data_IF_368135094528
#
_entry.id   IF_368135094528
#
_cell.length_a   1.000
_cell.length_b   1.000
_cell.length_c   1.000
_cell.angle_alpha   90.00
_cell.angle_beta   90.00
_cell.angle_gamma   90.00
#
_symmetry.space_group_name_H-M   'P 1'
#
loop_
_entity.id
_entity.type
_entity.pdbx_description
1 polymer ?
#
# COMPACT_ATOMS: atom_id res chain seq x y z
N UNK A 1 -1.05 40.16 4.76
CA UNK A 1 -1.42 39.16 3.88
C UNK A 1 -0.81 37.64 4.31
N UNK A 2 -1.33 36.96 4.69
CA UNK A 2 -0.69 35.57 5.29
C UNK A 2 -1.02 34.48 4.09
N UNK A 3 0.24 34.39 3.53
CA UNK A 3 0.11 33.28 2.32
C UNK A 3 -0.14 31.89 2.70
N UNK A 4 -1.19 30.98 2.65
CA UNK A 4 -1.56 29.82 2.71
C UNK A 4 -0.68 29.64 1.00
N UNK A 5 0.33 28.39 1.92
CA UNK A 5 0.56 27.18 0.57
C UNK A 5 -0.18 25.97 0.67
N UNK A 6 -0.84 26.29 -0.14
CA UNK A 6 -1.30 24.65 -0.82
C UNK A 6 -0.46 23.47 -1.43
N UNK A 7 -0.70 22.42 -1.40
CA UNK A 7 -0.09 21.20 -1.83
C UNK A 7 -0.63 20.52 -3.18
N UNK A 8 0.03 21.05 -4.60
CA UNK A 8 -0.36 19.53 -5.58
C UNK A 8 -0.76 18.49 -5.27
N UNK A 9 -2.31 18.11 -5.56
CA UNK A 9 -1.71 16.61 -5.58
C UNK A 9 -1.92 16.34 -7.27
N UNK A 10 -1.79 14.75 -6.99
CA UNK A 10 -1.17 14.31 -8.24
C UNK A 10 -2.69 13.48 -9.08
N UNK A 11 -3.00 13.55 -10.22
CA UNK A 11 -3.64 12.50 -10.69
C UNK A 11 -3.04 11.07 -11.29
N UNK A 12 -4.17 9.96 -11.17
CA UNK A 12 -3.80 9.09 -11.91
C UNK A 12 -2.80 8.76 -12.88
N UNK A 13 -3.09 9.58 -13.76
CA UNK A 13 -1.89 9.48 -15.00
C UNK A 13 -0.41 9.86 -14.72
N UNK A 14 -0.20 10.87 -13.60
CA UNK A 14 0.35 11.37 -12.94
C UNK A 14 1.57 10.43 -12.37
N UNK A 15 1.03 9.67 -11.03
CA UNK A 15 0.71 8.19 -10.53
C UNK A 15 1.46 7.46 -11.71
N UNK A 16 0.59 6.86 -12.68
CA UNK A 16 1.17 5.64 -13.43
C UNK A 16 2.49 6.13 -14.40
N UNK A 17 2.10 7.51 -14.53
CA UNK A 17 3.84 7.34 -15.21
C UNK A 17 4.89 7.91 -14.41
N UNK A 18 5.03 7.90 -13.41
CA UNK A 18 5.95 8.18 -12.38
C UNK A 18 6.38 6.93 -11.68
N UNK A 19 5.71 5.59 -11.54
CA UNK A 19 5.60 4.08 -11.35
C UNK A 19 5.66 3.50 -12.45
N UNK A 20 6.43 3.76 -13.78
CA UNK A 20 6.34 2.95 -14.60
C UNK A 20 6.99 2.02 -14.75
N UNK A 21 8.34 1.92 -14.38
CA UNK A 21 9.40 1.12 -14.35
C UNK A 21 9.66 0.64 -13.05
N UNK A 22 8.22 0.23 -12.55
CA UNK A 22 8.16 -0.68 -11.13
C UNK A 22 7.67 -1.74 -11.65
N UNK A 23 8.32 -2.72 -10.73
CA UNK A 23 8.30 -4.08 -11.44
C UNK A 23 7.54 -5.18 -10.40
N UNK A 24 6.37 -6.25 -10.27
CA UNK A 24 5.94 -6.61 -9.41
C UNK A 24 6.19 -6.96 -8.34
N UNK A 25 7.43 -7.59 -8.43
CA UNK A 25 8.60 -7.82 -7.32
C UNK A 25 8.72 -7.00 -6.15
N UNK A 26 9.08 -5.82 -7.14
CA UNK A 26 9.64 -4.30 -6.12
C UNK A 26 8.10 -3.93 -5.44
N UNK A 27 6.82 -3.69 -5.84
CA UNK A 27 5.76 -3.35 -5.61
C UNK A 27 5.66 -4.22 -4.35
N UNK A 28 5.32 -5.60 -4.65
CA UNK A 28 5.09 -6.72 -3.02
C UNK A 28 6.11 -6.68 -2.01
N UNK A 29 7.60 -6.15 -2.29
CA UNK A 29 8.29 -5.93 -1.36
C UNK A 29 8.43 -4.73 -0.80
N UNK A 30 7.47 -3.49 -0.94
CA UNK A 30 7.03 -2.25 -0.57
C UNK A 30 5.95 -3.00 0.73
N UNK A 31 5.26 -3.84 0.51
CA UNK A 31 4.43 -3.90 1.18
C UNK A 31 4.78 -4.92 2.79
N UNK A 32 5.66 -5.41 2.04
CA UNK A 32 6.57 -6.31 3.32
C UNK A 32 7.47 -5.45 4.36
N UNK A 33 7.77 -4.26 3.52
CA UNK A 33 9.03 -3.03 3.67
C UNK A 33 7.90 -2.30 4.76
N UNK A 34 6.60 -1.93 4.40
CA UNK A 34 5.67 -1.13 5.05
C UNK A 34 5.12 -2.05 6.89
N UNK A 35 5.12 -3.27 6.51
CA UNK A 35 5.04 -3.96 7.78
C UNK A 35 5.95 -3.68 9.21
N UNK A 36 7.04 -3.92 8.50
CA UNK A 36 8.11 -3.49 8.98
C UNK A 36 8.45 -1.79 9.64
N UNK A 37 8.27 -1.17 9.05
CA UNK A 37 7.76 0.39 9.04
C UNK A 37 7.00 0.59 10.36
N UNK A 38 5.78 -0.38 10.13
CA UNK A 38 4.59 -0.23 11.51
C UNK A 38 5.48 -1.10 11.95
N UNK A 39 6.51 -1.83 13.00
CA UNK A 39 7.15 -1.80 13.90
C UNK A 39 6.70 -3.62 13.91
N UNK A 40 6.32 -4.19 12.82
CA UNK A 40 5.65 -5.54 12.88
C UNK A 40 7.18 -6.76 12.86
N UNK A 41 7.24 -7.60 13.71
CA UNK A 41 8.64 -8.51 13.73
C UNK A 41 7.46 -9.69 12.65
N UNK A 42 6.66 -10.19 12.44
CA UNK A 42 6.22 -10.65 11.74
C UNK A 42 5.47 -10.29 10.38
N UNK A 43 5.90 -10.88 9.10
CA UNK A 43 5.06 -10.45 7.99
C UNK A 43 4.86 -11.79 7.00
N UNK A 44 3.43 -11.91 6.85
CA UNK A 44 3.03 -13.32 6.45
C UNK A 44 2.25 -13.13 4.56
N UNK A 45 2.79 -13.80 4.35
CA UNK A 45 2.36 -13.71 2.39
C UNK A 45 1.79 -14.99 2.59
N UNK A 46 0.49 -14.80 1.88
CA UNK A 46 -0.72 -15.79 1.36
C UNK A 46 -1.10 -15.42 -0.15
N UNK A 47 -1.19 -16.28 -0.91
CA UNK A 47 -1.39 -16.70 -2.03
C UNK A 47 -2.71 -17.62 -2.53
N UNK A 48 -3.80 -17.73 -3.69
CA UNK A 48 -4.17 -18.67 -3.85
C UNK A 48 -3.83 -18.52 -5.57
N UNK A 49 -3.96 -19.63 -6.44
CA UNK A 49 -4.18 -19.79 -7.78
C UNK A 49 -5.60 -20.30 -8.20
N UNK A 50 -5.89 -20.16 -9.54
CA UNK A 50 -6.89 -21.11 -10.49
C UNK A 50 -6.51 -22.18 -11.18
N UNK A 51 -6.98 -22.77 -11.76
CA UNK A 51 -6.47 -24.23 -12.11
C UNK A 51 -5.22 -23.83 -13.20
N UNK A 52 -5.49 -22.66 -13.59
CA UNK A 52 -4.64 -22.51 -14.68
C UNK A 52 -2.99 -21.52 -14.19
N UNK A 53 -2.85 -21.94 -12.57
CA UNK A 53 -1.86 -21.20 -12.57
C UNK A 53 -1.37 -20.25 -12.43
N UNK A 54 -2.39 -19.19 -12.56
CA UNK A 54 -2.59 -17.72 -12.08
C UNK A 54 -3.53 -17.26 -10.39
N UNK A 55 -2.76 -16.23 -10.26
CA UNK A 55 -2.74 -15.84 -8.91
C UNK A 55 -4.14 -15.50 -9.20
N UNK A 56 -5.20 -15.67 -7.96
CA UNK A 56 -6.84 -14.86 -8.04
C UNK A 56 -6.54 -14.14 -6.58
N UNK A 57 -5.69 -14.68 -5.79
CA UNK A 57 -5.15 -14.08 -4.35
C UNK A 57 -4.17 -13.72 -4.06
N UNK A 58 -3.52 -12.49 -3.54
CA UNK A 58 -2.72 -12.08 -3.13
C UNK A 58 -2.84 -11.36 -1.54
N UNK A 59 -2.16 -11.74 -0.57
CA UNK A 59 -2.77 -10.77 0.73
C UNK A 59 -1.27 -10.76 0.96
N UNK A 60 -0.73 -9.46 2.26
CA UNK A 60 0.69 -9.38 3.07
C UNK A 60 -0.32 -9.24 4.21
N UNK A 61 0.38 -9.81 5.53
CA UNK A 61 -0.37 -9.46 6.77
C UNK A 61 1.05 -9.26 7.60
N UNK A 62 1.17 -8.17 8.14
CA UNK A 62 1.63 -7.77 9.56
C UNK A 62 1.19 -7.88 10.81
N UNK A 63 1.58 -8.01 11.53
CA UNK A 63 1.48 -8.15 13.01
C UNK A 63 2.18 -6.67 13.81
N UNK A 64 1.89 -5.33 12.97
CA UNK A 64 2.82 -4.18 13.33
C UNK A 64 1.63 -3.58 14.19
N UNK A 65 1.76 -1.57 14.14
CA UNK A 65 0.68 -1.32 14.94
C UNK A 65 -0.16 -0.65 14.40
N UNK A 66 -0.73 -1.10 12.78
CA UNK A 66 -1.99 -0.81 11.84
C UNK A 66 -1.59 0.56 11.47
N UNK A 67 -2.66 0.39 11.26
CA UNK A 67 -3.06 2.60 10.64
C UNK A 67 -3.92 3.24 11.00
N UNK A 68 -3.25 4.26 12.19
CA UNK A 68 -4.64 5.11 12.52
C UNK A 68 -4.96 6.28 11.98
N UNK A 69 -6.81 6.11 12.27
CA UNK A 69 -7.71 6.69 11.50
C UNK A 69 -7.15 8.47 11.22
N UNK A 70 -6.62 8.91 12.41
CA UNK A 70 -6.39 10.20 12.17
C UNK A 70 -5.44 10.83 11.13
N UNK A 71 -4.62 9.34 10.40
CA UNK A 71 -3.36 9.76 10.36
C UNK A 71 -3.76 9.08 8.25
N UNK A 72 -4.83 9.17 7.87
CA UNK A 72 -5.27 8.62 6.45
C UNK A 72 -5.09 9.32 5.40
N UNK A 73 -5.71 10.81 6.01
CA UNK A 73 -5.85 11.60 5.25
C UNK A 73 -3.89 12.23 4.66
N UNK A 74 -3.03 12.31 5.51
CA UNK A 74 -1.64 12.21 4.85
C UNK A 74 -1.15 10.85 4.96
N UNK A 75 -2.00 10.17 4.82
CA UNK A 75 -0.90 8.23 4.42
C UNK A 75 -1.43 8.04 3.29
N UNK A 76 -2.79 8.50 2.87
CA UNK A 76 -3.55 8.14 1.39
C UNK A 76 -3.60 9.17 0.09
N UNK A 77 -3.68 10.12 0.87
CA UNK A 77 -3.77 11.21 -0.26
C UNK A 77 -2.48 11.03 -0.72
N UNK A 78 -2.33 11.21 -2.59
CA UNK A 78 -1.16 11.21 -2.96
C UNK A 78 -0.60 12.82 -3.33
N UNK A 79 0.37 13.04 -2.87
CA UNK A 79 0.85 14.81 -2.81
C UNK A 79 1.98 14.93 -3.18
N UNK A 80 2.41 16.09 -4.30
CA UNK A 80 3.99 16.27 -4.24
C UNK A 80 4.55 17.08 -3.49
N UNK A 81 5.17 16.87 -3.01
CA UNK A 81 6.68 17.97 -1.79
C UNK A 81 7.12 18.38 -3.01
N UNK A 82 7.66 19.16 -3.98
CA UNK A 82 8.73 19.82 -4.72
C UNK A 82 9.80 20.25 -4.01
N UNK A 83 9.86 20.10 -2.76
CA UNK A 83 10.74 20.88 -1.69
C UNK A 83 11.93 19.87 -1.71
N UNK A 84 13.14 19.78 -2.56
CA UNK A 84 14.01 18.68 -2.83
C UNK A 84 13.85 17.87 -3.80
N UNK A 85 14.28 18.24 -4.61
CA UNK A 85 15.58 17.23 -5.40
C UNK A 85 15.72 17.32 -6.32
N UNK A 86 16.75 16.92 -7.04
CA UNK A 86 17.65 17.23 -8.43
C UNK A 86 17.24 16.28 -9.38
N UNK A 87 17.27 16.96 -10.67
CA UNK A 87 16.60 15.79 -11.76
C UNK A 87 17.28 14.62 -11.83
N UNK A 88 18.71 14.25 -11.49
CA UNK A 88 19.40 12.87 -11.40
C UNK A 88 18.68 12.06 -10.28
N UNK A 89 17.71 12.43 -9.47
CA UNK A 89 16.70 11.87 -8.65
C UNK A 89 15.55 10.87 -9.66
N UNK A 90 15.35 11.80 -10.59
CA UNK A 90 14.40 10.71 -11.34
C UNK A 90 14.36 9.50 -12.18
N UNK A 91 15.70 9.18 -11.98
CA UNK A 91 16.32 8.27 -12.71
C UNK A 91 16.28 6.59 -11.72
N UNK A 92 15.95 7.03 -10.74
CA UNK A 92 15.90 6.13 -9.48
C UNK A 92 14.94 6.54 -8.76
N UNK A 93 13.37 5.79 -8.93
CA UNK A 93 12.67 6.25 -7.27
C UNK A 93 13.13 4.92 -7.12
N UNK A 94 13.72 5.79 -5.82
CA UNK A 94 14.40 4.12 -4.77
C UNK A 94 12.82 4.53 -3.75
N UNK A 95 12.10 3.59 -4.39
CA UNK A 95 10.89 3.46 -3.59
C UNK A 95 11.39 2.44 -2.26
N UNK A 96 12.64 2.32 -1.93
CA UNK A 96 12.53 0.93 -0.65
C UNK A 96 12.41 1.88 0.20
N UNK A 97 12.03 2.73 0.49
CA UNK A 97 11.23 3.03 2.09
C UNK A 97 10.48 4.85 2.02
N UNK A 98 9.99 4.66 1.17
CA UNK A 98 8.56 5.81 1.87
C UNK A 98 8.87 7.31 1.30
N UNK A 99 9.39 8.07 0.76
CA UNK A 99 9.83 9.27 0.44
C UNK A 99 8.55 10.11 0.27
N UNK A 100 7.54 9.82 -0.95
CA UNK A 100 6.27 10.25 -1.10
C UNK A 100 4.93 10.05 -1.01
N UNK A 101 4.80 8.87 -0.63
CA UNK A 101 2.89 7.82 -0.42
C UNK A 101 2.99 7.30 -1.52
N UNK A 102 3.94 6.94 -2.58
CA UNK A 102 3.49 6.39 -3.66
C UNK A 102 3.57 5.05 -3.63
N UNK A 103 4.33 4.42 -2.32
CA UNK A 103 4.68 2.79 -2.41
C UNK A 103 3.49 2.07 -2.38
N UNK A 104 2.34 2.60 -1.47
CA UNK A 104 1.28 2.11 -1.89
C UNK A 104 -0.02 1.69 -2.86
N UNK A 105 0.46 2.44 -3.74
CA UNK A 105 -0.13 2.85 -4.87
C UNK A 105 0.32 1.27 -6.33
N UNK A 106 1.97 0.94 -5.80
CA UNK A 106 2.38 0.29 -6.97
C UNK A 106 1.84 -1.00 -7.02
N UNK A 107 0.52 -1.42 -6.37
CA UNK A 107 -0.29 -2.38 -6.41
C UNK A 107 -0.92 -2.80 -7.92
N UNK A 108 -1.36 -1.57 -8.47
CA UNK A 108 -1.89 -1.27 -9.83
C UNK A 108 -0.31 -1.95 -10.94
N UNK A 109 0.03 -2.79 -10.24
CA UNK A 109 1.32 -3.65 -11.24
C UNK A 109 1.17 -4.91 -11.82
N UNK A 110 0.10 -5.37 -10.67
CA UNK A 110 -0.18 -6.34 -10.73
C UNK A 110 -1.53 -6.84 -9.93
N UNK A 111 -2.57 -6.21 -9.74
CA UNK A 111 -4.02 -6.06 -9.68
C UNK A 111 -4.65 -5.01 -9.61
N UNK A 112 -5.71 -5.44 -9.60
CA UNK A 112 -6.87 -4.12 -10.12
C UNK A 112 -7.02 -3.09 -9.04
N UNK A 113 -7.44 -3.91 -7.86
CA UNK A 113 -7.59 -3.20 -6.69
C UNK A 113 -6.68 -4.29 -5.27
N UNK A 114 -6.94 -2.77 -4.57
CA UNK A 114 -6.17 -2.87 -3.16
C UNK A 114 -7.45 -2.87 -2.16
N UNK A 115 -7.50 -3.83 -0.85
CA UNK A 115 -8.13 -3.43 0.50
C UNK A 115 -6.78 -3.31 1.54
N UNK A 116 -6.79 -2.53 2.02
CA UNK A 116 -6.23 -2.51 3.50
C UNK A 116 -6.89 -2.64 5.02
N UNK A 117 -7.17 -3.82 5.39
CA UNK A 117 -7.76 -4.49 6.72
C UNK A 117 -7.05 -4.09 7.67
N UNK A 118 -7.00 -2.80 8.31
CA UNK A 118 -6.62 -2.41 9.87
C UNK A 118 -6.92 -2.23 10.98
N UNK A 119 -5.89 -2.93 11.85
CA UNK A 119 -6.75 -2.72 13.38
C UNK A 119 -5.74 -2.20 14.18
N UNK A 120 -6.00 -0.97 15.03
CA UNK A 120 -4.79 -0.33 15.60
C UNK A 120 -5.42 0.28 16.37
N UNK A 121 -4.34 0.69 17.74
CA UNK A 121 -5.16 0.72 18.92
C UNK A 121 -5.26 2.52 18.73
N UNK A 122 -6.64 2.68 19.38
CA UNK A 122 -6.98 4.08 19.54
C UNK A 122 -6.40 4.72 21.01
N UNK A 123 -6.09 6.35 21.12
CA UNK A 123 -5.84 6.88 22.31
C UNK A 123 -6.37 6.19 23.67
N UNK A 124 -7.88 5.99 23.03
CA UNK A 124 -8.86 5.64 24.03
C UNK A 124 -8.40 3.98 24.37
N UNK A 125 -7.05 3.70 24.05
CA UNK A 125 -6.62 2.31 25.11
C UNK A 125 -7.50 1.02 24.65
N UNK A 126 -8.14 1.03 23.35
CA UNK A 126 -9.05 0.31 22.29
C UNK A 126 -8.51 -0.04 21.07
N UNK A 127 -9.07 -1.27 20.74
CA UNK A 127 -8.25 -1.39 19.31
C UNK A 127 -9.96 -1.15 18.30
N UNK A 128 -9.39 -0.63 17.13
CA UNK A 128 -10.38 -0.44 15.85
C UNK A 128 -10.06 -1.05 14.70
N UNK A 129 -10.90 -1.57 14.11
CA UNK A 129 -11.23 -2.14 12.65
C UNK A 129 -11.72 -1.08 11.71
N UNK A 130 -11.26 -0.95 10.73
CA UNK A 130 -11.50 -0.32 9.24
C UNK A 130 -10.58 -0.55 8.33
N UNK A 131 -11.67 -0.74 7.26
CA UNK A 131 -11.10 -0.95 5.67
C UNK A 131 -10.79 0.61 4.87
N UNK A 132 -9.77 -0.19 3.79
CA UNK A 132 -9.57 1.42 2.88
C UNK A 132 -9.10 0.47 1.86
N UNK A 133 -9.57 1.04 0.43
CA UNK A 133 -9.96 0.47 -0.84
C UNK A 133 -9.54 1.52 -1.87
N UNK A 134 -8.49 0.95 -2.94
CA UNK A 134 -8.10 1.69 -3.82
C UNK A 134 -8.36 0.57 -5.00
N UNK A 135 -8.59 1.64 -6.14
CA UNK A 135 -8.65 0.41 -7.67
C UNK A 135 -7.61 1.43 -8.43
N UNK A 136 -7.73 0.55 -9.16
CA UNK A 136 -6.27 0.88 -10.33
C UNK A 136 -6.25 1.77 -11.30
N UNK A 137 -8.25 2.06 -11.28
CA UNK A 137 -8.46 3.30 -12.74
C UNK A 137 -9.00 4.50 -11.91
N UNK A 138 -8.45 4.58 -10.30
CA UNK A 138 -8.43 5.73 -10.03
C UNK A 138 -7.42 5.81 -8.67
N UNK A 139 -6.28 5.89 -8.58
CA UNK A 139 -5.20 5.41 -8.03
C UNK A 139 -4.86 6.63 -7.62
N UNK A 140 -5.82 8.08 -7.14
CA UNK A 140 -6.14 9.68 -6.85
C UNK A 140 -7.07 9.39 -6.09
N UNK A 141 -7.65 8.23 -5.65
CA UNK A 141 -8.91 8.05 -5.13
C UNK A 141 -8.63 7.27 -4.08
N UNK A 142 -9.13 6.83 -2.75
CA UNK A 142 -9.33 6.03 -2.07
C UNK A 142 -10.93 5.82 -1.08
N UNK A 143 -11.35 4.88 -0.85
CA UNK A 143 -12.68 4.95 -0.12
C UNK A 143 -12.44 4.23 1.18
N UNK A 144 -13.26 4.76 2.19
CA UNK A 144 -13.02 3.86 3.64
C UNK A 144 -14.21 3.75 3.97
N UNK A 145 -13.87 2.46 4.89
CA UNK A 145 -15.15 1.84 5.07
C UNK A 145 -15.09 1.75 6.87
N UNK A 146 -16.25 2.30 7.70
CA UNK A 146 -15.73 3.35 8.83
C UNK A 146 -15.46 2.26 9.99
N UNK A 147 -14.82 2.69 10.92
CA UNK A 147 -14.29 2.08 11.83
C UNK A 147 -15.56 1.59 13.07
N UNK A 148 -15.07 0.42 13.56
CA UNK A 148 -15.65 -0.29 14.52
C UNK A 148 -14.84 -0.91 15.55
N UNK A 149 -15.21 -1.18 16.55
CA UNK A 149 -14.40 -2.07 18.01
C UNK A 149 -14.09 -3.41 17.58
N UNK A 150 -13.06 -3.43 17.73
CA UNK A 150 -12.06 -4.53 16.79
C UNK A 150 -12.92 -5.40 18.18
N UNK A 151 -12.39 -6.83 17.64
CA UNK A 151 -12.88 -8.12 18.23
C UNK A 151 -11.14 -8.91 18.30
N UNK A 152 -10.53 -7.93 17.81
CA UNK A 152 -9.04 -8.77 17.57
C UNK A 152 -8.32 -8.28 18.90
N UNK A 153 -7.07 -8.92 19.23
CA UNK A 153 -6.59 -8.82 20.65
C UNK A 153 -5.05 -7.97 19.90
N UNK A 154 -4.94 -8.38 18.94
CA UNK A 154 -3.44 -7.39 18.45
C UNK A 154 -3.70 -6.66 17.43
N UNK A 155 -3.49 -5.60 17.07
CA UNK A 155 -2.79 -4.64 16.00
C UNK A 155 -2.22 -5.37 14.91
N UNK A 156 -2.37 -4.39 13.32
CA UNK A 156 -1.89 -4.90 12.41
C UNK A 156 -2.56 -4.13 10.96
N UNK A 157 -2.12 -4.64 9.96
CA UNK A 157 -2.59 -4.45 8.57
C UNK A 157 -2.23 -5.78 7.50
N UNK A 158 -3.69 -6.13 7.22
CA UNK A 158 -3.62 -6.90 6.23
C UNK A 158 -4.15 -6.25 4.68
N UNK A 159 -3.19 -6.47 4.15
CA UNK A 159 -3.10 -5.94 2.62
C UNK A 159 -3.98 -6.96 1.54
N UNK A 160 -5.26 -6.57 1.13
CA UNK A 160 -5.46 -7.88 -0.08
C UNK A 160 -5.56 -7.51 -1.27
N UNK A 161 -4.97 -8.25 -2.10
CA UNK A 161 -5.21 -7.56 -3.66
C UNK A 161 -6.01 -8.61 -4.49
N UNK A 162 -6.89 -8.28 -5.70
CA UNK A 162 -7.60 -8.92 -5.98
C UNK A 162 -7.84 -8.03 -7.35
N UNK A 163 -8.84 -9.28 -8.34
CA UNK A 163 -8.45 -9.15 -9.70
C UNK A 163 -6.91 -9.30 -10.45
N UNK A 164 -6.31 -10.40 -9.60
CA UNK A 164 -4.79 -10.10 -10.11
C UNK A 164 -4.46 -10.68 -11.62
N UNK A 165 -3.66 -9.54 -12.56
CA UNK A 165 -3.42 -9.71 -13.95
C UNK A 165 -1.98 -10.13 -14.47
N UNK A 166 -0.91 -9.89 -13.75
CA UNK A 166 0.81 -10.20 -14.02
C UNK A 166 1.12 -11.34 -13.34
N UNK A 167 0.64 -11.64 -12.05
CA UNK A 167 1.23 -12.55 -11.13
C UNK A 167 0.40 -14.41 -11.56
N UNK A 168 1.38 -15.00 -11.67
CA UNK A 168 1.64 -16.79 -11.35
C UNK A 168 2.30 -17.60 -10.73
N UNK A 169 1.76 -18.11 -10.26
CA UNK A 169 2.23 -19.37 -8.88
C UNK A 169 3.56 -19.43 -9.18
N UNK A 170 4.37 -19.95 -10.62
CA UNK A 170 5.60 -20.21 -10.32
C UNK A 170 6.43 -18.96 -10.41
N UNK A 171 5.66 -17.66 -10.43
CA UNK A 171 6.19 -16.13 -10.36
C UNK A 171 6.79 -16.31 -8.95
N UNK A 172 5.38 -16.54 -7.86
CA UNK A 172 5.95 -16.39 -6.55
C UNK A 172 6.71 -17.56 -6.08
N UNK A 173 6.53 -18.23 -6.56
CA UNK A 173 7.78 -19.62 -6.32
C UNK A 173 9.27 -19.00 -6.11
N UNK A 174 9.46 -18.75 -7.19
CA UNK A 174 10.56 -19.01 -8.17
C UNK A 174 11.40 -17.50 -8.09
N UNK A 175 10.56 -16.35 -7.45
CA UNK A 175 11.03 -14.90 -7.74
C UNK A 175 11.23 -14.06 -6.17
N UNK A 176 9.99 -14.66 -5.43
CA UNK A 176 9.69 -14.16 -3.94
C UNK A 176 9.91 -14.91 -3.36
N UNK A 177 10.01 -16.25 -3.30
CA UNK A 177 10.75 -17.19 -2.14
C UNK A 177 11.96 -17.64 -2.75
N UNK A 178 12.92 -17.53 -1.48
CA UNK A 178 14.38 -17.43 -1.99
C UNK A 178 15.14 -19.29 -1.25
#
# INVERSE_FOLDING_TARGET
MEMTKERVIVNDRGIKNRLKTIKPFSAISEYIWNGFDAKADQVVIKWSSNELGTLDYLSIKDNGTGIPEHKLDLKFKPFLSSEKRNSTDLKHVNLVHGKNGLGRLTFFKFANKATWDTTYLNDDGLLYDFSIIINSDSLDNFSKIDSSLSNSKHSGTNVIFTNIIELSEFYIKNTLLP
#
